data_IF_859818062410
#
_entry.id   IF_859818062410
#
_cell.length_a   1.000
_cell.length_b   1.000
_cell.length_c   1.000
_cell.angle_alpha   90.00
_cell.angle_beta   90.00
_cell.angle_gamma   90.00
#
_symmetry.space_group_name_H-M   'P 1'
#
loop_
_entity.id
_entity.type
_entity.pdbx_description
1 polymer ?
#
# COMPACT_ATOMS: atom_id res chain seq x y z
N UNK A 1 -6.04 4.77 -6.48
CA UNK A 1 -5.67 6.46 -5.30
C UNK A 1 -5.93 6.62 -4.23
N UNK A 2 -7.14 7.26 -4.38
CA UNK A 2 -7.69 7.87 -3.04
C UNK A 2 -7.98 6.65 -1.51
N UNK A 3 -7.74 5.50 -1.68
CA UNK A 3 -7.84 4.76 -0.70
C UNK A 3 -6.27 4.61 0.18
N UNK A 4 -5.38 5.07 -0.78
CA UNK A 4 -3.34 4.59 -0.68
C UNK A 4 -3.46 6.25 0.23
N UNK A 5 -4.24 7.23 -0.76
CA UNK A 5 -3.64 8.44 -0.16
C UNK A 5 -4.06 8.55 1.37
N UNK A 6 -5.37 8.23 1.76
CA UNK A 6 -6.15 8.02 3.29
C UNK A 6 -4.86 7.38 4.05
N UNK A 7 -4.81 6.14 3.67
CA UNK A 7 -4.00 5.19 4.25
C UNK A 7 -2.58 5.62 4.70
N UNK A 8 -2.21 5.99 4.30
CA UNK A 8 -0.55 6.34 4.14
C UNK A 8 0.03 7.82 4.75
N UNK A 9 -1.25 8.46 4.40
CA UNK A 9 -1.49 10.09 5.14
C UNK A 9 -1.73 9.94 6.34
N UNK A 10 -2.85 9.34 6.14
CA UNK A 10 -3.27 8.99 7.50
C UNK A 10 -2.36 8.53 9.39
N UNK A 11 -1.31 7.73 8.28
CA UNK A 11 -0.58 7.22 9.13
C UNK A 11 0.71 8.27 9.16
N UNK A 12 1.22 8.92 8.08
CA UNK A 12 2.28 10.19 8.33
C UNK A 12 1.36 10.70 9.24
N UNK A 13 0.29 11.41 9.62
CA UNK A 13 -0.50 12.08 10.88
C UNK A 13 -0.17 11.70 12.05
N UNK A 14 -0.62 9.71 12.03
CA UNK A 14 -0.57 9.59 13.25
C UNK A 14 0.22 9.16 13.32
N UNK A 15 1.68 9.52 12.93
CA UNK A 15 2.91 9.28 13.85
C UNK A 15 3.43 10.88 13.53
N UNK A 16 3.22 11.76 13.25
CA UNK A 16 3.27 13.06 13.77
C UNK A 16 2.75 13.28 15.33
N UNK A 17 1.67 12.97 15.16
CA UNK A 17 0.81 13.27 16.91
C UNK A 17 0.84 12.26 17.17
N UNK A 18 1.74 11.07 17.67
CA UNK A 18 2.05 10.01 18.20
C UNK A 18 0.83 9.28 18.71
N UNK A 19 0.08 8.91 18.29
CA UNK A 19 -1.26 8.39 18.54
C UNK A 19 -1.21 6.56 18.12
N UNK A 20 -0.21 5.73 17.31
CA UNK A 20 -0.11 4.97 17.42
C UNK A 20 -1.24 4.03 16.37
N UNK A 21 -1.80 4.74 15.50
CA UNK A 21 -2.38 4.58 14.42
C UNK A 21 -1.69 3.97 13.67
N UNK A 22 -2.37 2.39 12.86
CA UNK A 22 -1.91 1.63 11.78
C UNK A 22 -3.22 1.70 11.08
N UNK A 23 -2.57 1.67 9.50
CA UNK A 23 -3.92 1.55 8.64
C UNK A 23 -4.41 -0.11 8.68
N UNK A 24 -5.40 -0.17 8.29
CA UNK A 24 -6.22 -1.64 8.79
C UNK A 24 -5.94 -2.45 7.48
N UNK A 25 -5.47 -3.78 7.73
CA UNK A 25 -4.99 -4.53 6.63
C UNK A 25 -6.25 -4.83 6.02
N UNK A 26 -7.19 -5.28 5.89
CA UNK A 26 -8.31 -5.18 5.10
C UNK A 26 -8.46 -4.10 4.45
N UNK A 27 -8.36 -2.73 4.26
CA UNK A 27 -8.65 -1.55 3.35
C UNK A 27 -7.22 -2.00 2.91
N UNK A 28 -5.99 -2.27 3.21
CA UNK A 28 -4.51 -2.17 2.30
C UNK A 28 -4.45 -3.41 1.28
N UNK A 29 -5.64 -4.38 1.46
CA UNK A 29 -5.28 -5.33 0.47
C UNK A 29 -5.82 -5.32 -0.48
N UNK A 30 -7.11 -4.56 -0.79
CA UNK A 30 -7.19 -4.30 -2.20
C UNK A 30 -6.62 -2.80 -2.86
N UNK A 31 -6.09 -2.31 -2.21
CA UNK A 31 -5.45 -1.27 -2.55
C UNK A 31 -4.04 -1.86 -2.94
N UNK A 32 -3.48 -2.09 -2.51
CA UNK A 32 -2.58 -3.46 -2.87
C UNK A 32 -2.05 -3.89 -4.41
N UNK A 33 -2.85 -5.30 -4.07
CA UNK A 33 -3.60 -5.80 -5.53
C UNK A 33 -4.04 -5.21 -6.48
N UNK A 34 -4.52 -3.59 -6.71
CA UNK A 34 -4.98 -3.25 -7.86
C UNK A 34 -3.71 -2.29 -8.46
N UNK A 35 -3.00 -1.36 -7.17
CA UNK A 35 -2.15 -0.17 -7.70
C UNK A 35 -0.78 -0.59 -7.40
N UNK A 36 0.03 -1.92 -7.23
CA UNK A 36 0.91 -2.00 -6.88
C UNK A 36 0.72 -3.80 -7.42
N UNK A 37 1.52 -3.46 -9.02
CA UNK A 37 1.18 -5.12 -9.44
C UNK A 37 1.95 -6.30 -9.16
N UNK A 38 3.04 -5.13 -9.23
CA UNK A 38 4.30 -5.35 -8.57
C UNK A 38 4.66 -6.25 -6.83
N UNK A 39 3.81 -5.93 -6.21
CA UNK A 39 3.67 -6.17 -4.75
C UNK A 39 4.29 -7.81 -4.62
N UNK A 40 4.88 -8.28 -3.40
CA UNK A 40 5.39 -9.31 -3.06
C UNK A 40 3.99 -9.90 -2.57
N UNK A 41 3.45 -11.28 -2.83
CA UNK A 41 2.35 -12.07 -2.38
C UNK A 41 2.73 -12.57 -0.61
N UNK A 42 2.14 -13.06 0.07
CA UNK A 42 2.06 -13.48 1.00
C UNK A 42 2.37 -13.23 2.49
N UNK A 43 2.45 -11.39 2.30
CA UNK A 43 2.89 -10.62 3.33
C UNK A 43 1.57 -9.90 4.08
N UNK A 44 1.36 -9.13 5.63
CA UNK A 44 0.22 -8.39 5.77
C UNK A 44 0.41 -7.25 5.00
N UNK A 45 -0.46 -6.99 4.46
CA UNK A 45 -1.16 -6.28 3.03
C UNK A 45 -0.74 -4.95 3.64
N UNK A 46 -0.83 -4.73 4.92
CA UNK A 46 -0.16 -3.21 5.40
C UNK A 46 1.20 -2.98 5.40
N UNK A 47 2.57 -4.03 6.01
CA UNK A 47 3.61 -3.86 5.47
C UNK A 47 3.85 -3.99 4.28
N UNK A 48 3.05 -4.43 3.08
CA UNK A 48 3.36 -4.52 2.13
C UNK A 48 2.95 -2.94 1.42
N UNK A 49 1.85 -2.35 1.84
CA UNK A 49 2.01 -1.09 1.14
C UNK A 49 2.38 0.01 2.00
N UNK A 50 3.00 -0.26 2.74
CA UNK A 50 4.23 0.79 3.48
C UNK A 50 5.60 0.78 2.92
N UNK A 51 6.06 -0.72 2.78
CA UNK A 51 7.23 -1.03 1.51
C UNK A 51 6.72 -0.19 0.22
N UNK A 52 5.93 -0.91 -0.67
CA UNK A 52 5.26 -0.14 -1.99
C UNK A 52 5.05 1.50 -2.07
N UNK A 53 5.55 1.70 -0.64
CA UNK A 53 5.21 3.51 -0.39
C UNK A 53 6.45 4.29 -0.02
N UNK A 54 7.81 3.57 0.26
CA UNK A 54 9.24 3.74 0.83
C UNK A 54 8.75 4.22 2.61
N UNK A 55 7.72 3.89 2.90
CA UNK A 55 7.73 4.27 4.78
C UNK A 55 8.14 2.81 5.76
N UNK A 56 8.71 2.10 4.89
CA UNK A 56 9.07 0.97 5.82
C UNK A 56 9.98 0.30 5.00
N UNK A 57 10.55 -1.22 5.76
CA UNK A 57 11.26 -1.83 4.80
C UNK A 57 10.15 -3.40 5.00
N UNK A 58 10.80 -4.11 4.42
CA UNK A 58 9.69 -5.30 4.20
C UNK A 58 10.84 -6.48 4.36
N UNK A 59 10.57 -7.96 5.36
CA UNK A 59 11.79 -8.93 5.69
C UNK A 59 12.44 -9.08 4.25
N UNK A 60 13.76 -8.98 4.19
CA UNK A 60 14.05 -9.75 2.45
C UNK A 60 13.98 -8.73 1.45
N UNK A 61 13.39 -7.49 1.82
CA UNK A 61 13.70 -6.40 0.44
C UNK A 61 13.62 -5.39 1.66
N UNK A 62 14.73 -4.30 0.97
CA UNK A 62 15.06 -3.37 1.68
C UNK A 62 14.13 -1.96 1.31
N UNK A 63 14.03 -0.85 1.66
CA UNK A 63 13.26 0.42 1.83
C UNK A 63 13.22 1.03 -0.01
N UNK A 64 11.92 0.58 -0.42
CA UNK A 64 11.97 1.70 -1.54
C UNK A 64 12.27 3.07 -1.22
N UNK A 65 13.06 3.72 -2.09
CA UNK A 65 13.41 5.09 -2.64
C UNK A 65 12.62 5.77 -3.52
N UNK A 66 12.23 5.02 -4.33
CA UNK A 66 11.06 5.75 -5.36
C UNK A 66 10.25 4.67 -5.55
N UNK A 67 9.41 5.18 -5.64
CA UNK A 67 7.89 4.51 -5.94
C UNK A 67 6.61 5.27 -6.68
N UNK A 68 5.69 4.67 -7.40
CA UNK A 68 4.63 4.88 -8.27
C UNK A 68 3.64 4.11 -8.27
N UNK A 69 2.23 4.64 -8.00
CA UNK A 69 1.33 3.10 -8.05
C UNK A 69 1.06 3.14 -9.90
N UNK A 70 0.48 1.97 -10.01
CA UNK A 70 -0.31 1.74 -11.58
C UNK A 70 -1.75 2.58 -11.43
N UNK A 71 -1.69 3.78 -11.71
CA UNK A 71 -3.29 4.05 -12.13
C UNK A 71 -3.87 4.18 -13.31
N UNK A 72 -3.25 3.67 -14.06
CA UNK A 72 -4.23 2.38 -15.47
C UNK A 72 -5.03 2.16 -14.89
N UNK A 73 -6.43 2.14 -15.66
CA UNK A 73 -7.88 1.76 -15.73
C UNK A 73 -7.62 -0.08 -16.64
N UNK A 74 -7.96 -0.97 -15.47
CA UNK A 74 -8.24 -2.07 -15.91
C UNK A 74 -9.11 -3.02 -17.20
N UNK A 75 -9.37 -3.17 -18.16
CA UNK A 75 -10.47 -3.40 -19.06
C UNK A 75 -11.18 -4.01 -17.82
N UNK A 76 -12.18 -4.32 -18.07
CA UNK A 76 -13.33 -5.35 -17.38
C UNK A 76 -12.89 -6.56 -18.51
N UNK A 77 -12.89 -7.82 -17.41
CA UNK A 77 -12.68 -8.54 -18.25
C UNK A 77 -14.20 -9.27 -18.18
N UNK A 78 -14.79 -8.51 -19.01
CA UNK A 78 -16.14 -10.02 -19.08
C UNK A 78 -15.98 -10.77 -19.97
N UNK A 79 -16.16 -12.02 -19.18
CA UNK A 79 -16.55 -13.39 -19.29
C UNK A 79 -17.39 -13.76 -19.55
N UNK A 80 -17.52 -14.07 -21.32
CA UNK A 80 -18.80 -14.69 -21.94
C UNK A 80 -18.86 -15.55 -21.71
#
# INVERSE_FOLDING_TARGET
MGMVELLVHGLDIGRALDLGWRPPEHLCAPAVRRLFPEAPDGADATEVLLWCTGRAELPGLGRRDRWQWDGAVRPSTSVI
#
